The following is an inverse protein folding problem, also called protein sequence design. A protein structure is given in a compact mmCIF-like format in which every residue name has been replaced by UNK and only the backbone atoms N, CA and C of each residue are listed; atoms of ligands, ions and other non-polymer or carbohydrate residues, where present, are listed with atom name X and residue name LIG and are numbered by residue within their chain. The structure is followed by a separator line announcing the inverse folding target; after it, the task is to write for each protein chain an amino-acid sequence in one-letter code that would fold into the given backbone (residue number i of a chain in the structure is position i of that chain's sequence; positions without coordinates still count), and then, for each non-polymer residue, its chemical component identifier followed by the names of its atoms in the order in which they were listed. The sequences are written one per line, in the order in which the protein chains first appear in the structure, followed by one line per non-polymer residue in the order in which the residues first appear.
data_IF_526310008906
#
_entry.id   IF_526310008906
#
_cell.length_a   1.000
_cell.length_b   1.000
_cell.length_c   1.000
_cell.angle_alpha   90.00
_cell.angle_beta   90.00
_cell.angle_gamma   90.00
#
_symmetry.space_group_name_H-M   'P 1'
#
loop_
_entity.id
_entity.type
_entity.pdbx_description
1 polymer ?
#
# COMPACT_ATOMS: atom_id res chain seq x y z
N UNK A 1 -3.67 0.99 -47.88
CA UNK A 1 -2.91 0.46 -46.29
C UNK A 1 -1.92 0.08 -46.34
N UNK A 2 -0.56 0.15 -45.49
CA UNK A 2 0.32 0.14 -45.13
C UNK A 2 1.57 1.58 -45.03
N UNK A 3 1.48 1.59 -43.59
CA UNK A 3 2.55 2.00 -43.18
C UNK A 3 2.48 2.22 -41.81
N UNK A 4 2.69 1.36 -40.98
CA UNK A 4 3.27 0.97 -39.39
C UNK A 4 4.48 0.74 -39.91
N UNK A 5 5.48 0.64 -40.67
CA UNK A 5 6.53 0.36 -40.27
C UNK A 5 7.64 2.17 -40.21
N UNK A 6 6.49 3.05 -41.02
CA UNK A 6 7.31 4.74 -40.64
C UNK A 6 7.32 4.62 -39.29
N UNK A 7 5.86 4.50 -38.76
CA UNK A 7 5.68 4.81 -37.24
C UNK A 7 6.74 3.83 -36.27
N UNK A 8 6.85 2.73 -36.54
CA UNK A 8 7.40 2.28 -35.82
C UNK A 8 9.26 3.04 -35.63
N UNK A 9 9.70 3.05 -37.12
CA UNK A 9 10.85 4.02 -37.49
C UNK A 9 10.93 4.91 -36.28
N UNK A 10 10.13 6.03 -36.81
CA UNK A 10 10.31 7.07 -35.64
C UNK A 10 10.12 6.64 -34.40
N UNK A 11 9.17 6.00 -33.98
CA UNK A 11 9.05 5.56 -32.37
C UNK A 11 10.60 5.10 -31.75
N UNK A 12 11.63 4.13 -32.49
CA UNK A 12 12.88 3.45 -32.35
C UNK A 12 13.36 4.69 -32.30
N UNK A 13 13.49 5.56 -32.90
CA UNK A 13 14.47 6.87 -33.29
C UNK A 13 13.83 7.63 -32.01
N UNK A 14 13.02 8.51 -31.52
CA UNK A 14 12.44 8.71 -30.41
C UNK A 14 13.36 8.31 -29.36
N UNK A 15 13.13 6.86 -28.92
CA UNK A 15 13.33 6.43 -27.94
C UNK A 15 14.86 6.55 -27.56
N UNK A 16 15.72 6.07 -29.09
CA UNK A 16 17.11 6.79 -28.87
C UNK A 16 17.21 8.17 -28.02
N UNK A 17 16.99 9.21 -28.56
CA UNK A 17 16.88 10.23 -28.88
C UNK A 17 17.08 10.80 -27.34
N UNK A 18 15.75 10.17 -27.06
CA UNK A 18 16.07 10.24 -25.28
C UNK A 18 16.62 9.96 -24.30
N UNK A 19 16.71 8.43 -24.83
CA UNK A 19 18.47 7.63 -24.06
C UNK A 19 19.71 8.29 -24.46
N UNK A 20 19.67 9.00 -25.41
CA UNK A 20 20.96 9.84 -25.62
C UNK A 20 21.33 11.38 -24.91
N UNK A 21 19.73 11.63 -24.80
CA UNK A 21 19.54 12.85 -24.17
C UNK A 21 19.80 12.47 -22.40
N UNK A 22 19.23 11.68 -22.15
CA UNK A 22 19.32 11.08 -20.68
C UNK A 22 20.97 10.61 -20.17
N UNK A 23 21.52 10.35 -21.11
CA UNK A 23 23.03 9.85 -21.05
C UNK A 23 24.03 11.16 -20.84
N UNK A 24 23.78 12.15 -21.87
CA UNK A 24 24.84 13.40 -22.01
C UNK A 24 23.97 14.50 -20.43
N UNK A 25 22.93 14.35 -20.63
CA UNK A 25 22.76 15.17 -18.93
C UNK A 25 22.76 14.04 -18.00
N UNK A 26 23.05 13.41 -17.70
CA UNK A 26 23.27 12.23 -16.75
C UNK A 26 24.80 12.62 -16.37
N UNK A 27 25.85 12.77 -17.38
CA UNK A 27 26.91 12.78 -17.09
C UNK A 27 27.29 14.03 -17.12
N UNK A 28 26.83 15.35 -16.46
CA UNK A 28 26.92 16.74 -16.06
C UNK A 28 26.91 16.64 -14.61
N UNK A 29 26.41 15.86 -13.99
CA UNK A 29 26.16 16.28 -12.59
C UNK A 29 27.30 15.30 -11.64
N UNK A 30 28.29 14.89 -11.81
CA UNK A 30 28.91 14.00 -11.49
C UNK A 30 30.00 15.00 -10.77
N UNK A 31 29.79 16.80 -10.65
CA UNK A 31 30.44 17.31 -10.11
C UNK A 31 30.43 17.99 -8.75
N UNK A 32 29.82 17.17 -8.01
CA UNK A 32 29.41 17.33 -6.06
C UNK A 32 30.86 17.56 -5.68
N UNK A 33 31.19 17.90 -4.40
CA UNK A 33 32.39 18.12 -3.81
C UNK A 33 32.42 17.36 -2.59
N UNK A 34 31.85 16.35 -2.51
CA UNK A 34 31.52 15.67 -1.25
C UNK A 34 32.20 14.61 -1.37
N UNK A 35 32.99 13.65 -0.55
CA UNK A 35 33.80 12.81 -0.74
C UNK A 35 32.47 11.43 -1.09
N UNK A 36 32.39 10.67 -2.34
CA UNK A 36 31.28 9.77 -2.48
C UNK A 36 30.93 8.68 -1.68
N UNK A 37 32.43 8.41 -1.02
CA UNK A 37 32.68 7.32 -0.26
C UNK A 37 32.22 7.14 1.14
N UNK A 38 30.49 6.20 1.23
CA UNK A 38 30.30 5.98 2.15
C UNK A 38 31.06 4.67 2.55
N UNK A 39 31.37 4.24 3.89
CA UNK A 39 32.14 3.23 4.36
C UNK A 39 31.35 1.93 4.29
N UNK A 40 31.80 0.90 4.26
CA UNK A 40 31.61 -0.34 4.30
C UNK A 40 30.65 -0.86 5.14
N UNK A 41 31.07 -0.38 6.45
CA UNK A 41 30.42 -0.35 7.67
C UNK A 41 29.30 0.56 8.14
N UNK A 42 29.62 1.61 7.40
CA UNK A 42 27.92 2.48 7.28
C UNK A 42 26.96 1.69 6.62
N UNK A 43 27.17 1.22 5.39
CA UNK A 43 26.51 0.60 4.95
C UNK A 43 25.74 -0.70 5.46
N UNK A 44 26.20 -1.58 5.52
CA UNK A 44 26.05 -2.51 6.35
C UNK A 44 25.02 -2.10 7.49
N UNK A 45 25.41 -0.70 8.43
CA UNK A 45 24.66 -0.78 9.61
C UNK A 45 23.06 0.70 8.97
N UNK A 46 23.09 1.16 7.88
CA UNK A 46 22.57 1.61 6.73
C UNK A 46 20.88 0.33 6.37
N UNK A 47 21.80 -0.66 5.85
CA UNK A 47 20.96 -2.08 5.70
C UNK A 47 20.34 -2.54 7.05
N UNK A 48 21.02 -2.50 8.00
CA UNK A 48 20.43 -2.90 9.05
C UNK A 48 19.51 -2.62 9.49
N UNK A 49 19.46 -1.34 9.70
CA UNK A 49 18.30 -0.51 9.93
C UNK A 49 16.97 -0.29 9.30
N UNK A 50 17.19 -0.38 7.68
CA UNK A 50 16.08 -0.19 6.70
C UNK A 50 15.60 -1.87 6.63
N UNK A 51 16.34 -3.07 7.46
CA UNK A 51 15.69 -4.31 7.38
C UNK A 51 14.48 -4.48 8.81
N UNK A 52 15.61 -3.52 9.96
CA UNK A 52 14.17 -3.31 10.84
C UNK A 52 13.03 -2.59 10.90
N UNK A 53 13.09 -1.37 9.81
CA UNK A 53 12.37 -0.76 9.09
C UNK A 53 10.90 -1.68 8.24
N UNK A 54 11.47 -2.41 7.68
CA UNK A 54 10.46 -3.45 7.00
C UNK A 54 9.70 -5.00 7.43
N UNK A 55 10.68 -5.01 8.28
CA UNK A 55 10.32 -5.89 9.69
C UNK A 55 9.03 -5.73 10.43
N UNK A 56 9.06 -4.00 10.74
CA UNK A 56 7.99 -2.92 11.51
C UNK A 56 6.57 -3.10 10.54
N UNK A 57 6.85 -2.90 9.56
CA UNK A 57 6.05 -2.50 8.57
C UNK A 57 5.35 -3.96 8.15
N UNK A 58 5.92 -5.04 8.05
CA UNK A 58 5.38 -6.18 7.86
C UNK A 58 4.34 -6.92 9.12
N UNK A 59 4.83 -6.61 10.23
CA UNK A 59 4.19 -6.40 11.60
C UNK A 59 2.94 -5.45 11.41
N UNK A 60 2.94 -4.33 11.18
CA UNK A 60 1.99 -3.11 10.97
C UNK A 60 0.81 -3.82 10.14
N UNK A 61 1.10 -4.47 9.13
CA UNK A 61 0.65 -5.29 8.31
C UNK A 61 -0.16 -6.25 8.48
N UNK A 62 0.39 -7.25 9.34
CA UNK A 62 0.10 -8.23 10.02
C UNK A 62 -1.10 -7.73 10.85
N UNK A 63 -0.92 -6.62 11.69
CA UNK A 63 -1.95 -5.95 12.81
C UNK A 63 -2.87 -5.81 12.26
N UNK A 64 -2.83 -4.96 11.20
CA UNK A 64 -3.94 -4.13 10.72
C UNK A 64 -4.79 -5.60 9.72
N UNK A 65 -4.21 -6.65 9.86
CA UNK A 65 -5.23 -7.61 9.20
C UNK A 65 -5.81 -8.38 10.15
N UNK A 66 -5.11 -8.54 11.29
CA UNK A 66 -6.29 -9.18 12.62
C UNK A 66 -7.29 -8.44 12.73
N UNK A 67 -6.94 -7.06 12.82
CA UNK A 67 -7.93 -5.54 13.10
C UNK A 67 -7.50 -5.96 14.87
N UNK A 68 -6.18 -6.14 15.22
CA UNK A 68 -5.87 -5.63 16.93
C UNK A 68 -4.98 -4.34 16.73
N UNK A 69 -6.00 -3.63 17.67
CA UNK A 69 -5.72 -2.35 17.96
C UNK A 69 -4.91 -1.88 18.83
N UNK A 70 -4.41 -2.93 19.75
CA UNK A 70 -3.11 -3.08 20.83
C UNK A 70 -2.14 -2.82 19.67
N UNK A 71 -1.92 -4.20 18.71
CA UNK A 71 -0.71 -4.56 18.61
C UNK A 71 -0.46 -3.71 17.49
N UNK A 72 -1.29 -3.11 16.32
CA UNK A 72 -1.10 -1.54 15.49
C UNK A 72 -0.35 -0.48 16.40
N UNK A 73 -1.09 -0.11 17.68
CA UNK A 73 -0.76 1.00 18.86
C UNK A 73 0.94 0.61 19.07
N UNK A 74 1.26 -0.34 19.28
CA UNK A 74 2.66 -0.74 19.76
C UNK A 74 3.22 -0.88 18.29
N UNK A 75 3.03 -1.28 17.76
CA UNK A 75 4.17 -1.52 16.15
C UNK A 75 4.19 -0.03 15.83
N UNK A 76 3.46 1.27 15.83
CA UNK A 76 3.58 2.74 15.34
C UNK A 76 4.42 3.17 16.43
N UNK A 77 4.57 2.74 17.79
CA UNK A 77 5.57 3.38 18.57
C UNK A 77 7.04 2.94 18.17
N UNK A 78 7.17 1.31 18.32
CA UNK A 78 8.06 1.00 17.55
C UNK A 78 8.85 1.71 16.37
N UNK A 79 7.82 1.95 15.60
CA UNK A 79 8.53 2.27 13.85
C UNK A 79 8.53 3.68 14.22
N UNK A 80 8.08 4.80 15.23
CA UNK A 80 8.70 6.18 15.20
C UNK A 80 9.81 5.98 15.72
N UNK A 81 9.82 5.41 16.64
CA UNK A 81 11.33 5.13 17.95
C UNK A 81 12.29 4.77 16.56
N UNK A 82 11.74 3.69 16.14
CA UNK A 82 13.12 3.37 14.98
C UNK A 82 13.34 4.30 13.82
N UNK A 83 12.40 5.47 13.35
CA UNK A 83 12.74 6.60 12.19
C UNK A 83 13.43 7.44 12.72
N UNK A 84 13.30 7.72 14.28
CA UNK A 84 14.20 8.86 15.27
C UNK A 84 15.71 8.61 15.34
N UNK A 85 15.69 7.03 15.50
CA UNK A 85 16.88 6.58 15.85
C UNK A 85 17.63 6.61 14.32
N UNK A 86 17.07 6.33 12.99
CA UNK A 86 17.59 6.06 11.72
C UNK A 86 17.79 7.55 11.40
N UNK A 87 16.61 8.51 11.66
CA UNK A 87 17.19 9.94 11.11
C UNK A 87 18.35 10.54 11.81
N UNK A 88 18.72 10.37 12.86
CA UNK A 88 19.84 10.72 14.13
C UNK A 88 21.07 9.97 13.36
N UNK A 89 20.81 8.73 13.23
CA UNK A 89 21.86 7.93 12.93
C UNK A 89 23.42 8.71 11.65
N UNK A 90 22.19 8.92 10.91
CA UNK A 90 22.50 9.58 9.57
C UNK A 90 22.68 11.13 9.12
N UNK A 91 22.37 11.98 10.55
CA UNK A 91 22.14 13.49 10.38
C UNK A 91 23.75 13.56 9.71
N UNK A 92 24.85 13.73 10.24
CA UNK A 92 26.43 13.82 9.83
C UNK A 92 26.49 13.48 8.57
N UNK A 93 25.91 12.82 7.99
CA UNK A 93 26.89 11.91 6.28
C UNK A 93 25.54 12.66 5.43
N UNK A 94 25.93 13.55 4.51
CA UNK A 94 24.88 14.26 3.22
C UNK A 94 24.40 13.37 2.82
N UNK A 95 25.12 11.90 2.17
CA UNK A 95 24.33 10.67 1.60
C UNK A 95 23.10 9.97 2.35
N UNK A 96 23.81 9.81 3.50
CA UNK A 96 23.48 8.67 3.89
C UNK A 96 21.86 9.74 4.61
N UNK A 97 21.98 10.46 5.10
CA UNK A 97 21.11 11.83 5.09
C UNK A 97 19.76 11.81 3.88
N UNK A 98 19.97 11.76 2.76
CA UNK A 98 19.48 11.56 1.60
C UNK A 98 18.30 10.56 1.65
N UNK A 99 19.37 9.65 1.55
CA UNK A 99 19.12 8.12 1.40
C UNK A 99 17.93 7.46 2.02
N UNK A 100 18.26 8.24 3.73
CA UNK A 100 17.75 7.67 4.76
C UNK A 100 16.00 8.50 4.95
N UNK A 101 16.14 9.50 4.40
CA UNK A 101 14.56 10.46 3.92
C UNK A 101 14.03 9.98 2.84
N UNK A 102 14.55 9.83 2.12
CA UNK A 102 13.85 8.67 1.02
C UNK A 102 13.38 7.42 1.23
N UNK A 103 13.98 6.51 2.04
CA UNK A 103 13.88 5.54 2.58
C UNK A 103 12.18 5.72 3.55
N UNK A 104 12.60 6.77 4.53
CA UNK A 104 11.51 7.36 5.43
C UNK A 104 10.19 7.21 4.91
N UNK A 105 10.26 8.32 3.91
CA UNK A 105 9.19 9.01 2.68
C UNK A 105 8.63 7.72 2.12
N UNK A 106 8.83 6.76 1.26
CA UNK A 106 8.98 5.32 0.45
C UNK A 106 7.93 4.71 1.88
N UNK A 107 8.28 4.21 3.01
CA UNK A 107 7.63 3.66 4.05
C UNK A 107 5.90 4.34 4.22
N UNK A 108 6.26 5.83 4.47
CA UNK A 108 5.03 6.82 4.47
C UNK A 108 3.66 6.48 3.83
N UNK A 109 4.47 6.69 2.25
CA UNK A 109 3.40 6.37 1.37
C UNK A 109 2.69 5.33 1.18
N UNK A 110 3.62 3.43 1.54
CA UNK A 110 3.23 2.82 1.33
C UNK A 110 2.19 2.62 2.77
N UNK A 111 2.66 2.69 4.20
CA UNK A 111 1.64 2.82 5.32
C UNK A 111 0.53 3.51 5.13
N UNK A 112 0.25 4.38 4.39
CA UNK A 112 -0.82 5.43 3.83
C UNK A 112 -1.75 4.45 3.09
N UNK A 113 -0.94 4.30 1.91
CA UNK A 113 -1.75 2.85 1.04
C UNK A 113 -2.38 2.20 2.00
N UNK A 114 -1.76 1.17 2.78
CA UNK A 114 -2.22 0.17 3.62
C UNK A 114 -3.36 0.76 4.33
N UNK A 115 -3.21 1.93 4.97
CA UNK A 115 -4.20 2.49 5.77
C UNK A 115 -5.94 2.65 4.78
N UNK A 116 -5.15 3.17 3.34
CA UNK A 116 -6.43 3.58 2.61
C UNK A 116 -6.94 2.31 1.75
N UNK A 117 -6.26 1.40 1.86
CA UNK A 117 -6.86 -0.29 1.53
C UNK A 117 -7.60 -1.04 2.46
N UNK A 118 -7.23 -0.65 3.87
CA UNK A 118 -7.71 -1.32 4.99
C UNK A 118 -9.48 -0.11 5.48
N UNK A 119 -9.44 0.94 4.77
CA UNK A 119 -10.63 1.48 5.25
C UNK A 119 -11.57 1.17 3.63
N UNK A 120 -11.17 1.43 2.80
CA UNK A 120 -11.99 0.44 1.99
C UNK A 120 -12.63 -0.99 1.85
N UNK A 121 -11.75 -1.59 2.83
CA UNK A 121 -12.05 -3.20 2.70
C UNK A 121 -13.58 -2.78 3.99
N UNK A 122 -13.15 -2.26 5.08
CA UNK A 122 -13.85 -2.19 5.88
C UNK A 122 -15.28 -2.04 5.44
N UNK A 123 -15.22 -0.90 4.44
CA UNK A 123 -16.67 0.26 4.55
C UNK A 123 -17.24 -1.35 3.58
N UNK A 124 -16.49 -2.23 2.48
CA UNK A 124 -17.26 -2.96 1.70
C UNK A 124 -17.53 -4.37 2.82
N UNK A 125 -16.96 -4.70 3.75
CA UNK A 125 -17.60 -5.66 4.22
C UNK A 125 -18.72 -4.98 5.42
N UNK A 126 -18.97 -3.78 6.21
CA UNK A 126 -19.80 -3.52 6.53
C UNK A 126 -21.23 -3.61 5.86
N UNK A 127 -20.98 -3.29 4.49
CA UNK A 127 -22.11 -3.22 3.60
C UNK A 127 -22.51 -4.74 3.08
N UNK A 128 -21.83 -5.70 2.77
CA UNK A 128 -21.75 -7.08 2.99
C UNK A 128 -22.84 -7.50 3.97
N UNK A 129 -22.41 -7.33 5.57
CA UNK A 129 -23.10 -8.16 6.19
C UNK A 129 -24.51 -7.13 6.56
N UNK A 130 -24.95 -5.47 6.20
CA UNK A 130 -26.04 -5.22 5.82
C UNK A 130 -26.96 -5.81 5.07
N UNK A 131 -26.56 -5.89 4.01
CA UNK A 131 -27.07 -7.27 2.83
C UNK A 131 -27.07 -8.43 3.31
N UNK A 132 -26.71 -9.10 4.08
CA UNK A 132 -26.71 -10.17 4.42
C UNK A 132 -28.08 -10.17 5.61
N UNK A 133 -28.17 -9.31 5.92
CA UNK A 133 -28.78 -8.99 7.37
C UNK A 133 -30.41 -8.58 6.69
N UNK A 134 -30.61 -7.69 5.45
CA UNK A 134 -31.46 -7.15 5.27
C UNK A 134 -31.95 -8.66 4.05
N UNK A 135 -31.13 -9.52 3.55
CA UNK A 135 -31.47 -11.03 2.84
C UNK A 135 -32.21 -11.94 4.45
N UNK A 136 -31.52 -12.01 5.17
CA UNK A 136 -32.68 -12.75 6.00
C UNK A 136 -33.74 -12.76 6.43
N UNK A 137 -33.73 -11.39 6.66
CA UNK A 137 -34.87 -10.32 7.18
C UNK A 137 -35.97 -10.42 5.60
N UNK A 138 -35.76 -10.77 4.81
CA UNK A 138 -36.57 -10.73 3.70
C UNK A 138 -36.79 -12.67 3.23
N UNK A 139 -36.34 -13.14 3.93
CA UNK A 139 -36.32 -14.59 3.49
C UNK A 139 -37.38 -15.00 4.98
N UNK A 140 -37.46 -14.54 5.64
CA UNK A 140 -38.38 -14.63 7.04
C UNK A 140 -39.48 -13.96 7.25
N UNK A 141 -39.62 -12.72 6.43
CA UNK A 141 -41.15 -12.62 5.95
C UNK A 141 -41.59 -12.89 5.00
N UNK A 142 -40.82 -13.63 3.49
CA UNK A 142 -41.07 -14.90 2.63
C UNK A 142 -41.91 -15.93 2.82
N UNK A 143 -41.13 -16.22 4.29
CA UNK A 143 -41.66 -17.99 4.98
C UNK A 143 -43.04 -17.36 5.54
N UNK A 144 -43.30 -16.17 6.62
CA UNK A 144 -44.10 -15.99 6.31
C UNK A 144 -45.37 -15.47 6.04
N UNK A 145 -45.06 -14.68 4.70
CA UNK A 145 -46.23 -14.79 3.58
C UNK A 145 -46.58 -16.44 2.77
N UNK A 146 -45.80 -16.89 3.07
CA UNK A 146 -46.30 -18.65 2.39
C UNK A 146 -47.15 -18.79 3.44
N UNK A 147 -46.47 -19.11 4.71
CA UNK A 147 -47.33 -19.85 5.81
C UNK A 147 -49.01 -18.89 5.41
N UNK A 148 -49.12 -17.65 5.23
CA UNK A 148 -50.47 -16.81 5.62
C UNK A 148 -50.85 -17.83 4.52
N UNK A 149 -50.42 -17.54 3.33
CA UNK A 149 -50.96 -18.15 1.89
C UNK A 149 -51.64 -19.54 2.25
N UNK A 150 -51.03 -19.97 2.67
CA UNK A 150 -51.68 -21.56 2.90
C UNK A 150 -53.00 -21.86 4.14
N UNK A 151 -52.82 -21.01 5.15
CA UNK A 151 -53.86 -20.74 5.88
C UNK A 151 -54.84 -20.04 4.82
N UNK A 152 -54.64 -19.48 4.60
CA UNK A 152 -55.76 -18.57 3.54
C UNK A 152 -56.86 -20.01 2.88
N UNK A 153 -55.86 -20.83 1.86
CA UNK A 153 -56.23 -21.91 1.25
C UNK A 153 -56.79 -22.62 1.91
N UNK A 154 -56.48 -23.14 3.25
CA UNK A 154 -56.72 -23.78 3.76
C UNK A 154 -58.40 -23.58 3.95
N UNK A 155 -58.23 -22.36 4.69
CA UNK A 155 -59.90 -21.53 5.11
C UNK A 155 -60.60 -21.76 4.11
N UNK A 156 -60.55 -21.22 2.36
CA UNK A 156 -61.04 -21.45 1.34
C UNK A 156 -61.43 -22.75 1.17
N UNK A 157 -61.09 -23.50 1.26
CA UNK A 157 -61.05 -25.12 1.39
C UNK A 157 -62.33 -25.75 2.28
N UNK A 158 -62.26 -24.98 3.61
CA UNK A 158 -63.32 -25.83 3.98
C UNK A 158 -64.54 -24.90 4.22
N UNK A 159 -65.09 -24.35 3.19
CA UNK A 159 -66.04 -23.23 3.22
C UNK A 159 -66.84 -23.84 1.72
#
# INVERSE_FOLDING_TARGET
MNKPGLFIGISILSVMCIALLFFVLGKKSDASPYPLTVSPSEELQFLANVNALDTLYTQLQKAAYSKDISKTAEVNVRWDKQRDEFLASYKSNTILSKLSNQVLNNYRQRVKVLKDIYRTKSASLSEAEQLKSAIQTEEVKKSELKTENQMIKQALLTL
#
